data_IF_232012319689
#
_entry.id   IF_232012319689
#
_cell.length_a   1.000
_cell.length_b   1.000
_cell.length_c   1.000
_cell.angle_alpha   90.00
_cell.angle_beta   90.00
_cell.angle_gamma   90.00
#
_symmetry.space_group_name_H-M   'P 1'
#
loop_
_entity.id
_entity.type
_entity.pdbx_description
1 polymer ?
#
# COMPACT_ATOMS: atom_id res chain seq x y z
N UNK A 1 11.65 -3.07 -9.62
CA UNK A 1 10.43 -1.96 -9.52
C UNK A 1 10.87 -0.73 -8.22
N UNK A 2 10.54 -1.53 -7.08
CA UNK A 2 10.95 -0.53 -5.49
C UNK A 2 12.17 -1.50 -5.06
N UNK A 3 13.12 -0.71 -4.32
CA UNK A 3 13.86 -1.08 -3.95
C UNK A 3 14.64 0.03 -2.55
N UNK A 4 14.32 -0.62 -1.35
CA UNK A 4 14.82 0.26 -0.39
C UNK A 4 16.10 0.03 0.32
N UNK A 5 17.16 0.32 0.27
CA UNK A 5 18.71 0.02 0.89
C UNK A 5 19.09 0.43 2.40
N UNK A 6 18.89 -0.45 3.05
CA UNK A 6 19.38 0.33 5.14
C UNK A 6 18.76 1.93 5.41
N UNK A 7 17.75 2.35 4.73
CA UNK A 7 17.52 3.46 5.49
C UNK A 7 17.45 3.72 6.85
N UNK A 8 17.73 4.69 7.27
CA UNK A 8 17.42 5.28 8.85
C UNK A 8 16.97 6.67 8.51
N UNK A 9 15.72 6.75 8.97
CA UNK A 9 14.20 7.36 9.33
C UNK A 9 14.08 8.08 10.77
N UNK A 10 13.98 9.58 10.88
CA UNK A 10 13.68 9.91 12.24
C UNK A 10 12.18 10.63 12.47
N UNK A 11 12.03 11.07 13.27
CA UNK A 11 10.68 11.98 13.93
C UNK A 11 11.70 12.64 14.57
N UNK A 12 12.09 14.14 14.46
CA UNK A 12 13.03 15.12 15.41
C UNK A 12 14.56 14.26 15.74
N UNK A 13 14.84 14.04 16.73
CA UNK A 13 15.98 12.95 16.97
C UNK A 13 15.59 11.40 17.39
N UNK A 14 14.38 11.12 17.57
CA UNK A 14 14.08 10.23 17.78
C UNK A 14 13.89 8.79 16.19
N UNK A 15 15.17 8.19 16.23
CA UNK A 15 15.44 7.17 15.25
C UNK A 15 13.99 6.23 15.40
N UNK A 16 13.44 6.08 14.24
CA UNK A 16 12.18 4.70 14.14
C UNK A 16 12.84 3.54 12.83
N UNK A 17 13.52 3.76 12.05
CA UNK A 17 14.08 3.04 11.26
C UNK A 17 15.50 2.92 11.68
N UNK A 18 16.08 1.75 11.26
CA UNK A 18 17.19 1.40 11.98
C UNK A 18 18.01 0.24 10.90
N UNK A 19 17.97 1.09 9.48
CA UNK A 19 18.68 0.25 8.22
C UNK A 19 17.54 -1.04 7.29
N UNK A 20 16.99 -0.79 7.40
CA UNK A 20 15.63 -1.96 6.78
C UNK A 20 15.70 -1.49 5.60
N UNK A 21 16.04 -3.00 4.72
CA UNK A 21 16.16 -3.30 3.52
C UNK A 21 15.00 -4.04 2.75
N UNK A 22 14.32 -3.76 1.68
CA UNK A 22 12.96 -4.64 0.84
C UNK A 22 13.13 -4.21 -0.60
N UNK A 23 12.81 -4.83 -1.27
CA UNK A 23 12.48 -4.95 -2.36
C UNK A 23 10.92 -5.39 -2.71
N UNK A 24 10.54 -4.76 -4.46
CA UNK A 24 9.26 -5.58 -4.65
C UNK A 24 9.72 -4.87 -6.22
N UNK A 25 9.42 -6.31 -6.68
CA UNK A 25 9.36 -6.68 -8.29
C UNK A 25 8.44 -6.10 -9.10
N UNK A 26 8.88 -6.19 -10.44
CA UNK A 26 6.91 -5.73 -10.81
C UNK A 26 6.26 -6.37 -11.36
N UNK A 27 5.00 -6.10 -11.07
CA UNK A 27 3.93 -7.28 -10.93
C UNK A 27 3.93 -8.16 -9.56
N UNK A 28 4.84 -7.94 -8.43
CA UNK A 28 4.43 -8.31 -7.52
C UNK A 28 4.03 -7.81 -6.54
N UNK A 29 3.23 -8.66 -5.54
CA UNK A 29 2.90 -8.42 -4.22
C UNK A 29 3.73 -9.09 -3.08
N UNK A 30 3.82 -7.93 -2.93
CA UNK A 30 5.22 -8.14 -1.37
C UNK A 30 4.30 -7.97 -0.23
N UNK A 31 3.78 -8.38 1.08
CA UNK A 31 3.31 -8.09 2.39
C UNK A 31 4.51 -8.03 3.45
N UNK A 32 4.25 -6.60 3.80
CA UNK A 32 5.07 -5.87 5.07
C UNK A 32 4.20 -6.09 6.51
N UNK A 33 4.60 -7.25 7.16
CA UNK A 33 4.08 -7.67 8.36
C UNK A 33 4.55 -7.43 9.66
N UNK A 34 4.09 -7.10 10.60
CA UNK A 34 4.56 -6.69 12.10
C UNK A 34 3.77 -6.19 12.90
N UNK A 35 4.10 -5.76 14.37
CA UNK A 35 2.95 -5.20 15.08
C UNK A 35 3.35 -4.04 15.22
N UNK A 36 2.47 -3.32 15.51
CA UNK A 36 1.99 -2.20 15.89
C UNK A 36 2.87 -1.20 16.33
N UNK A 37 3.72 -0.06 15.83
CA UNK A 37 4.75 0.50 16.13
C UNK A 37 5.92 -0.45 15.57
N UNK A 38 6.00 -0.84 15.13
CA UNK A 38 7.20 -1.84 13.81
C UNK A 38 7.81 -1.01 13.29
N UNK A 39 7.36 0.01 12.97
CA UNK A 39 7.94 1.29 11.51
C UNK A 39 7.33 0.90 10.20
N UNK A 40 6.27 -0.06 10.12
CA UNK A 40 5.81 -0.25 9.09
C UNK A 40 5.02 1.42 7.88
N UNK A 41 4.30 2.29 8.97
CA UNK A 41 4.01 3.39 7.99
C UNK A 41 4.73 4.26 7.96
N UNK A 42 5.97 4.17 9.02
CA UNK A 42 7.26 4.87 8.81
C UNK A 42 7.48 4.72 7.51
N UNK A 43 8.26 3.44 7.26
CA UNK A 43 8.79 2.86 6.25
C UNK A 43 8.12 3.50 4.88
N UNK A 44 6.88 3.12 4.58
CA UNK A 44 5.73 4.05 3.53
C UNK A 44 5.90 5.32 3.71
N UNK A 45 5.84 6.22 4.33
CA UNK A 45 6.11 7.80 4.00
C UNK A 45 8.01 7.61 3.91
N UNK A 46 8.53 6.97 4.48
CA UNK A 46 9.89 7.63 3.55
C UNK A 46 9.76 7.47 2.37
N UNK A 47 9.48 5.66 1.83
CA UNK A 47 8.88 5.53 0.42
C UNK A 47 8.71 6.92 -0.41
N UNK A 48 7.61 7.47 0.22
CA UNK A 48 6.85 8.57 -0.14
C UNK A 48 7.14 9.89 -0.38
N UNK A 49 8.20 10.47 0.91
CA UNK A 49 9.31 11.34 0.57
C UNK A 49 8.10 12.32 1.42
N UNK A 50 7.41 11.79 2.34
CA UNK A 50 6.61 12.52 3.06
C UNK A 50 7.52 12.50 4.65
N UNK A 51 8.25 11.34 4.97
CA UNK A 51 9.49 11.68 5.93
C UNK A 51 10.68 11.25 5.37
N UNK A 52 11.71 12.11 4.77
CA UNK A 52 12.56 11.40 4.45
C UNK A 52 13.89 10.86 4.90
N UNK A 53 14.25 9.72 4.42
CA UNK A 53 15.39 9.77 5.29
C UNK A 53 16.70 10.13 5.64
N UNK A 54 17.35 9.77 6.73
CA UNK A 54 18.79 10.61 6.80
C UNK A 54 19.74 9.69 6.22
N UNK A 55 19.61 8.43 5.86
CA UNK A 55 20.59 7.80 5.52
C UNK A 55 19.65 6.60 4.83
N UNK A 56 20.74 6.17 3.53
CA UNK A 56 20.25 4.91 2.92
C UNK A 56 19.94 5.39 1.73
N UNK A 57 19.45 4.40 0.67
CA UNK A 57 19.05 4.96 -0.60
C UNK A 57 17.43 4.31 -1.34
N UNK A 58 16.68 4.61 -1.38
CA UNK A 58 15.49 4.11 -2.48
C UNK A 58 15.42 4.54 -3.63
N UNK A 59 14.82 3.67 -4.24
CA UNK A 59 15.10 3.39 -5.75
C UNK A 59 13.85 3.39 -5.95
N UNK A 60 13.23 3.91 -7.11
CA UNK A 60 12.29 3.27 -8.03
C UNK A 60 12.24 3.52 -9.51
N UNK A 61 12.16 2.13 -10.35
CA UNK A 61 12.46 1.72 -11.27
C UNK A 61 14.05 2.48 -12.27
N UNK A 62 14.81 1.76 -11.18
CA UNK A 62 16.50 2.47 -11.55
C UNK A 62 16.52 3.84 -11.10
N UNK A 63 15.93 4.89 -10.99
CA UNK A 63 15.93 5.92 -10.80
C UNK A 63 15.70 6.42 -8.73
N UNK A 64 16.70 7.14 -8.04
CA UNK A 64 16.93 7.37 -6.96
C UNK A 64 15.56 8.30 -6.65
N UNK A 65 14.90 8.01 -5.47
CA UNK A 65 13.65 8.85 -4.91
C UNK A 65 14.10 9.57 -3.96
N UNK A 66 14.95 8.93 -3.26
CA UNK A 66 15.30 9.57 -1.84
C UNK A 66 15.08 10.72 -1.17
N UNK A 67 15.62 12.08 -2.33
CA UNK A 67 15.19 13.51 -1.91
C UNK A 67 14.54 13.98 -2.66
N UNK A 68 13.22 13.01 -3.38
CA UNK A 68 12.23 13.99 -4.38
C UNK A 68 11.07 14.07 -3.24
N UNK A 69 10.63 14.89 -3.91
CA UNK A 69 9.38 15.43 -3.43
C UNK A 69 8.06 14.76 -3.77
N UNK A 70 7.28 14.50 -2.52
CA UNK A 70 6.29 13.35 -2.92
C UNK A 70 5.27 13.52 -3.95
N UNK A 71 5.41 14.86 -4.30
CA UNK A 71 4.31 15.30 -6.01
C UNK A 71 5.40 14.49 -7.19
N UNK A 72 6.31 14.45 -7.15
CA UNK A 72 7.40 14.20 -7.73
C UNK A 72 7.44 12.29 -8.19
N UNK A 73 7.26 11.65 -7.01
CA UNK A 73 7.20 10.78 -6.70
C UNK A 73 5.83 9.68 -7.11
N UNK A 74 4.55 10.62 -6.33
CA UNK A 74 3.53 10.50 -7.39
C UNK A 74 3.33 10.13 -8.74
N UNK A 75 4.04 11.13 -9.40
CA UNK A 75 4.37 11.19 -10.82
C UNK A 75 4.90 10.51 -11.64
N UNK A 76 5.97 9.77 -10.59
CA UNK A 76 6.70 8.78 -10.85
C UNK A 76 5.70 7.25 -11.35
N UNK A 77 4.78 7.21 -10.71
CA UNK A 77 3.76 5.88 -11.01
C UNK A 77 3.52 5.15 -9.73
N UNK A 78 3.76 5.66 -8.44
CA UNK A 78 3.52 5.41 -6.75
C UNK A 78 1.87 6.02 -6.41
N UNK A 79 1.31 4.92 -6.18
CA UNK A 79 0.20 5.47 -5.45
C UNK A 79 0.09 5.04 -4.18
N UNK A 80 -0.69 5.10 -3.53
CA UNK A 80 -0.73 4.89 -1.80
C UNK A 80 -2.09 5.25 -1.65
N UNK A 81 -2.49 4.52 -1.16
CA UNK A 81 -3.65 3.82 -0.07
C UNK A 81 -3.64 3.93 1.55
N UNK A 82 -3.45 5.18 2.24
CA UNK A 82 -3.75 5.19 3.52
C UNK A 82 -4.44 4.56 4.30
N UNK A 83 -3.89 3.97 5.84
CA UNK A 83 -4.65 3.95 6.58
C UNK A 83 -6.35 4.32 6.95
N UNK A 84 -5.81 5.63 7.12
CA UNK A 84 -7.31 6.78 7.30
C UNK A 84 -8.10 7.25 6.02
N UNK A 85 -7.83 6.10 4.64
CA UNK A 85 -8.63 6.59 3.39
C UNK A 85 -8.42 7.36 2.43
N UNK A 86 -8.13 8.84 3.62
CA UNK A 86 -8.22 10.04 3.02
C UNK A 86 -9.11 10.51 1.98
N UNK A 87 -10.50 10.00 2.27
CA UNK A 87 -11.55 10.64 1.20
C UNK A 87 -11.27 11.99 1.18
N UNK A 88 -11.96 13.07 0.34
CA UNK A 88 -12.58 14.21 0.83
C UNK A 88 -13.93 14.40 1.55
N UNK A 89 -14.35 14.55 2.73
CA UNK A 89 -15.65 14.32 2.73
C UNK A 89 -17.10 14.44 2.35
N UNK A 90 -16.31 16.36 2.46
CA UNK A 90 -17.12 17.53 1.42
C UNK A 90 -17.48 16.94 -0.07
N UNK A 91 -16.49 15.93 -0.72
CA UNK A 91 -16.74 16.33 -2.17
C UNK A 91 -17.39 14.79 -2.56
N UNK A 92 -17.99 14.89 -3.91
CA UNK A 92 -18.74 13.37 -4.29
C UNK A 92 -17.58 12.74 -4.33
N UNK A 93 -17.94 11.23 -4.39
CA UNK A 93 -17.79 10.31 -5.04
C UNK A 93 -16.89 10.17 -6.51
N UNK A 94 -17.84 10.97 -7.32
CA UNK A 94 -17.35 11.17 -8.70
C UNK A 94 -15.85 12.18 -8.71
N UNK A 95 -16.07 13.04 -7.44
CA UNK A 95 -14.90 14.73 -7.32
C UNK A 95 -14.11 13.77 -6.67
N UNK A 96 -14.26 12.44 -5.79
CA UNK A 96 -13.12 12.22 -5.19
C UNK A 96 -12.16 11.33 -6.17
N UNK A 97 -12.77 11.01 -6.89
CA UNK A 97 -12.15 9.70 -8.17
C UNK A 97 -11.70 11.03 -9.30
N UNK A 98 -12.28 11.95 -9.76
CA UNK A 98 -11.78 12.86 -10.63
C UNK A 98 -10.12 13.84 -10.11
N UNK A 99 -9.93 13.51 -9.06
CA UNK A 99 -8.82 14.23 -7.92
C UNK A 99 -7.57 13.14 -8.16
N UNK A 100 -8.03 11.73 -8.54
CA UNK A 100 -6.98 10.61 -8.74
C UNK A 100 -6.74 10.96 -10.49
N UNK A 101 -6.65 11.35 -10.90
CA UNK A 101 -6.56 11.03 -12.35
C UNK A 101 -5.54 12.05 -12.88
N UNK A 102 -4.34 11.13 -13.55
CA UNK A 102 -2.95 11.55 -13.70
C UNK A 102 -2.33 10.43 -14.60
N UNK A 103 -1.53 11.36 -15.78
CA UNK A 103 -0.89 10.19 -16.47
C UNK A 103 0.69 10.15 -16.04
N UNK A 104 0.67 8.54 -16.09
CA UNK A 104 2.28 8.09 -16.10
C UNK A 104 2.41 7.63 -16.82
N UNK A 105 3.85 6.94 -17.29
CA UNK A 105 4.08 5.98 -18.55
C UNK A 105 3.93 4.16 -17.90
N UNK A 106 2.74 4.01 -16.94
CA UNK A 106 1.94 3.44 -16.65
C UNK A 106 0.62 3.10 -17.54
N UNK A 107 0.01 1.91 -17.12
CA UNK A 107 -1.18 1.69 -17.94
C UNK A 107 -2.22 2.85 -17.23
N UNK A 108 -2.99 3.65 -18.28
CA UNK A 108 -4.47 4.10 -17.70
C UNK A 108 -5.36 3.28 -17.38
N UNK A 109 -5.75 3.90 -15.81
CA UNK A 109 -7.04 2.99 -15.70
C UNK A 109 -8.37 4.05 -15.95
N UNK A 110 -9.56 3.69 -16.23
CA UNK A 110 -10.81 4.15 -16.66
C UNK A 110 -11.48 3.72 -15.64
N UNK A 111 -12.85 5.20 -15.41
CA UNK A 111 -13.91 4.82 -14.13
C UNK A 111 -14.45 3.57 -14.81
N UNK A 112 -14.68 2.90 -15.55
CA UNK A 112 -15.39 1.95 -16.23
C UNK A 112 -14.88 0.88 -15.57
N UNK A 113 -13.57 0.48 -15.76
CA UNK A 113 -12.61 -0.36 -15.25
C UNK A 113 -12.87 -0.08 -13.64
N UNK A 114 -12.69 0.63 -13.07
CA UNK A 114 -13.18 0.68 -11.15
C UNK A 114 -14.70 0.61 -11.59
N UNK A 115 -15.55 0.40 -12.25
CA UNK A 115 -16.85 -0.34 -11.68
C UNK A 115 -16.77 -1.75 -12.04
N UNK A 116 -16.05 -2.05 -12.68
CA UNK A 116 -16.12 -3.90 -12.79
C UNK A 116 -15.15 -3.85 -11.70
N UNK A 117 -14.30 -3.35 -11.16
CA UNK A 117 -13.73 -4.12 -9.96
C UNK A 117 -14.42 -3.67 -8.49
N UNK A 118 -15.26 -2.33 -8.62
CA UNK A 118 -16.28 -2.54 -7.28
C UNK A 118 -17.36 -1.90 -7.84
N UNK A 119 -18.29 -2.46 -7.98
CA UNK A 119 -19.44 -2.27 -8.97
C UNK A 119 -20.69 -1.33 -7.75
N UNK A 120 -20.46 -0.99 -6.87
CA UNK A 120 -20.98 -0.41 -5.78
C UNK A 120 -20.76 1.30 -6.33
N UNK A 121 -19.79 1.40 -6.63
CA UNK A 121 -19.05 2.62 -6.84
C UNK A 121 -20.53 3.33 -8.03
N UNK A 122 -20.29 3.00 -8.75
CA UNK A 122 -21.31 3.09 -10.05
C UNK A 122 -22.26 4.08 -9.09
N UNK A 123 -23.62 3.59 -8.28
CA UNK A 123 -25.04 3.91 -7.92
C UNK A 123 -24.44 5.11 -6.58
N UNK A 124 -22.83 5.12 -5.95
CA UNK A 124 -22.52 6.19 -5.23
C UNK A 124 -21.78 7.43 -5.53
N UNK A 125 -21.84 7.70 -7.37
CA UNK A 125 -21.09 8.68 -7.50
C UNK A 125 -21.01 10.21 -7.14
N UNK A 126 -22.95 10.13 -7.05
CA UNK A 126 -23.28 11.73 -6.92
C UNK A 126 -22.98 11.84 -5.55
N UNK A 127 -22.94 10.83 -4.60
CA UNK A 127 -22.81 10.60 -2.92
C UNK A 127 -21.63 11.30 -2.35
N UNK A 128 -21.91 12.48 -1.72
CA UNK A 128 -20.78 13.19 -0.57
C UNK A 128 -20.23 11.92 0.36
N UNK A 129 -18.57 11.79 0.22
CA UNK A 129 -18.18 11.10 0.74
C UNK A 129 -18.15 10.85 2.50
N UNK A 130 -19.02 11.84 2.96
CA UNK A 130 -18.76 11.71 4.72
C UNK A 130 -20.28 10.77 4.70
N UNK A 131 -20.99 10.52 3.52
CA UNK A 131 -22.28 9.41 3.97
C UNK A 131 -21.65 8.26 3.48
N UNK A 132 -20.52 7.93 3.75
CA UNK A 132 -20.45 6.19 3.01
C UNK A 132 -20.10 5.69 4.33
N UNK A 133 -20.17 4.57 4.03
CA UNK A 133 -19.51 3.14 4.99
C UNK A 133 -18.14 3.05 4.96
N UNK A 134 -17.35 2.72 5.87
CA UNK A 134 -15.95 2.56 5.54
C UNK A 134 -15.78 1.84 4.41
N UNK A 135 -16.51 0.51 3.90
CA UNK A 135 -15.92 -0.20 3.13
C UNK A 135 -16.28 0.50 1.73
N UNK A 136 -17.15 1.34 1.75
CA UNK A 136 -17.58 2.42 0.35
C UNK A 136 -16.28 3.50 -0.06
N UNK A 137 -15.82 4.25 1.39
CA UNK A 137 -14.79 4.80 1.40
C UNK A 137 -13.55 4.08 1.22
N UNK A 138 -13.29 2.90 1.59
CA UNK A 138 -11.86 2.35 1.15
C UNK A 138 -12.14 1.86 -0.46
N UNK A 139 -13.25 1.59 -1.14
CA UNK A 139 -13.42 1.15 -2.52
C UNK A 139 -13.12 2.48 -3.18
N UNK A 140 -13.52 4.32 -2.86
CA UNK A 140 -12.81 5.33 -3.30
C UNK A 140 -11.65 5.60 -3.24
N UNK A 141 -10.76 5.33 -2.03
CA UNK A 141 -9.69 5.42 -2.14
C UNK A 141 -8.86 4.72 -2.82
N UNK A 142 -9.25 3.25 -3.15
CA UNK A 142 -8.18 2.28 -4.01
C UNK A 142 -8.40 2.87 -5.44
N UNK A 143 -9.79 3.12 -5.63
CA UNK A 143 -9.86 3.66 -7.15
C UNK A 143 -9.79 4.89 -7.10
N UNK A 144 -9.29 5.88 -6.44
CA UNK A 144 -8.35 6.89 -6.94
C UNK A 144 -6.85 6.77 -6.78
N UNK A 145 -6.55 5.81 -5.95
CA UNK A 145 -5.23 5.78 -6.39
C UNK A 145 -4.83 4.79 -7.63
N UNK A 146 -5.71 4.08 -8.58
CA UNK A 146 -5.58 3.02 -9.41
C UNK A 146 -5.44 4.07 -11.05
N UNK A 147 -6.51 5.35 -10.43
CA UNK A 147 -6.91 6.47 -11.71
C UNK A 147 -5.38 7.11 -11.78
N UNK A 148 -4.93 7.09 -10.56
CA UNK A 148 -3.47 7.84 -11.19
C UNK A 148 -2.25 7.38 -11.74
N UNK A 149 -2.88 5.98 -12.48
CA UNK A 149 -2.10 5.10 -13.47
C UNK A 149 -0.70 4.95 -12.62
N UNK A 150 -0.85 3.79 -11.65
CA UNK A 150 0.32 3.62 -10.68
C UNK A 150 0.98 2.32 -11.56
N UNK A 151 2.36 1.85 -11.44
CA UNK A 151 3.10 1.12 -11.46
C UNK A 151 3.17 0.40 -10.13
N UNK A 152 3.05 0.92 -9.36
CA UNK A 152 2.96 0.73 -7.51
C UNK A 152 2.31 0.85 -7.09
N UNK A 153 1.84 0.19 -6.13
CA UNK A 153 0.61 1.05 -5.24
C UNK A 153 1.01 0.05 -4.21
N UNK A 154 1.32 1.48 -2.45
CA UNK A 154 1.76 1.16 -1.45
C UNK A 154 0.30 0.95 -0.37
N UNK A 155 -0.26 0.04 -0.07
CA UNK A 155 -1.40 -0.09 1.08
C UNK A 155 -0.82 0.09 2.52
N UNK A 156 -1.97 0.62 3.32
CA UNK A 156 -1.15 0.92 4.40
C UNK A 156 -2.40 0.39 5.32
N UNK A 157 -2.65 -0.83 5.89
CA UNK A 157 -3.63 -1.53 6.71
C UNK A 157 -4.63 -1.46 5.75
N UNK A 158 -4.82 -2.16 4.85
CA UNK A 158 -6.41 -1.85 4.06
C UNK A 158 -7.24 -2.40 4.42
N UNK A 159 -7.18 -3.66 5.40
CA UNK A 159 -8.64 -4.18 5.98
C UNK A 159 -9.00 -3.82 7.17
N UNK A 160 -8.33 -2.43 7.87
CA UNK A 160 -8.62 -1.84 9.07
C UNK A 160 -9.63 -1.48 9.39
N UNK A 161 -10.03 -2.29 10.41
CA UNK A 161 -11.76 -1.51 10.80
C UNK A 161 -12.99 -2.09 9.37
N UNK A 162 -12.77 -2.63 8.51
CA UNK A 162 -13.71 -3.62 7.55
C UNK A 162 -14.14 -4.62 7.97
N UNK A 163 -15.39 -4.73 7.55
CA UNK A 163 -16.51 -6.05 7.93
C UNK A 163 -15.45 -7.52 7.01
N UNK A 164 -15.94 -8.37 7.42
CA UNK A 164 -14.39 -9.58 7.01
C UNK A 164 -14.91 -9.70 5.30
N UNK A 165 -16.39 -9.74 4.79
CA UNK A 165 -16.99 -9.65 3.79
C UNK A 165 -16.01 -8.54 2.92
N UNK A 166 -15.89 -7.48 3.27
CA UNK A 166 -15.51 -6.05 2.69
C UNK A 166 -13.76 -6.27 2.47
N UNK A 167 -12.82 -7.01 3.75
CA UNK A 167 -11.33 -7.50 3.53
C UNK A 167 -11.18 -8.35 2.43
N UNK A 168 -12.47 -9.09 2.25
CA UNK A 168 -11.98 -10.26 1.22
C UNK A 168 -12.33 -9.70 -0.23
N UNK A 169 -13.18 -8.41 -0.45
CA UNK A 169 -13.13 -7.92 -1.34
C UNK A 169 -12.23 -7.13 -2.12
N UNK A 170 -11.35 -6.46 -0.74
CA UNK A 170 -10.19 -5.44 -1.03
C UNK A 170 -9.16 -6.58 -0.98
N UNK A 171 -8.63 -7.49 -0.53
CA UNK A 171 -8.00 -8.61 -0.82
C UNK A 171 -7.59 -8.97 -2.73
N UNK A 172 -9.11 -9.73 -3.26
CA UNK A 172 -9.22 -9.68 -3.92
C UNK A 172 -8.65 -8.79 -4.98
N UNK A 173 -9.07 -7.74 -4.93
CA UNK A 173 -8.64 -7.09 -5.85
C UNK A 173 -7.11 -6.14 -5.58
N UNK A 174 -7.01 -6.38 -4.51
CA UNK A 174 -5.37 -6.10 -4.45
C UNK A 174 -4.54 -7.61 -5.71
N UNK A 175 -5.06 -8.57 -5.46
CA UNK A 175 -4.40 -9.45 -5.88
C UNK A 175 -4.79 -9.47 -7.66
N UNK A 176 -6.17 -8.79 -7.96
CA UNK A 176 -6.28 -9.05 -9.20
C UNK A 176 -5.25 -7.77 -9.65
N UNK A 177 -4.74 -7.04 -9.35
CA UNK A 177 -3.90 -5.76 -9.86
C UNK A 177 -2.72 -6.58 -10.20
N UNK A 178 -1.86 -7.71 -9.48
CA UNK A 178 -1.14 -8.36 -10.28
C UNK A 178 -1.28 -8.96 -11.61
N UNK A 179 -2.17 -9.37 -11.95
CA UNK A 179 -2.99 -9.99 -13.04
C UNK A 179 -2.66 -9.07 -14.21
N UNK A 180 -2.80 -7.33 -13.74
CA UNK A 180 -2.56 -6.42 -14.42
C UNK A 180 -1.15 -5.62 -14.42
N UNK A 181 -0.16 -6.58 -14.27
CA UNK A 181 0.99 -5.85 -13.57
C UNK A 181 1.71 -4.86 -13.13
N UNK A 182 0.38 -4.67 -12.05
CA UNK A 182 0.73 -3.41 -11.09
C UNK A 182 1.33 -4.13 -10.28
N UNK A 183 2.46 -3.62 -9.46
CA UNK A 183 3.11 -4.07 -8.10
C UNK A 183 2.52 -3.71 -6.82
N UNK A 184 2.20 -3.83 -5.41
CA UNK A 184 1.60 -3.39 -4.69
C UNK A 184 2.55 -3.91 -3.06
N UNK A 185 2.92 -3.10 -2.09
CA UNK A 185 3.42 -3.51 -0.68
C UNK A 185 2.18 -3.23 -0.55
N UNK A 186 1.61 -4.55 0.38
CA UNK A 186 0.43 -4.25 1.01
C UNK A 186 1.12 -4.27 2.91
N UNK A 187 1.12 -3.20 3.68
CA UNK A 187 1.69 -3.34 5.08
C UNK A 187 0.40 -3.65 5.55
N UNK A 188 0.62 -4.85 6.21
CA UNK A 188 -0.95 -5.25 7.31
C UNK A 188 -0.53 -5.98 8.52
N UNK A 189 -1.87 -5.79 9.65
CA UNK A 189 -1.43 -6.30 10.95
C UNK A 189 -2.29 -7.79 11.14
N UNK A 190 -3.37 -7.93 10.08
CA UNK A 190 -3.94 -9.24 9.51
C UNK A 190 -3.49 -9.65 8.90
N UNK A 191 -2.32 -10.36 9.43
CA UNK A 191 -1.14 -11.66 8.81
C UNK A 191 -1.99 -12.44 7.72
N UNK A 192 -2.62 -13.23 8.38
CA UNK A 192 -3.17 -14.59 7.10
C UNK A 192 -3.83 -13.66 5.55
N UNK A 193 -4.65 -12.59 6.31
CA UNK A 193 -5.36 -11.95 4.96
C UNK A 193 -4.41 -11.59 3.82
N UNK A 194 -3.27 -10.91 4.61
CA UNK A 194 -2.42 -10.73 3.43
C UNK A 194 -1.13 -11.93 2.54
N UNK A 195 -0.82 -12.73 3.64
CA UNK A 195 -0.32 -13.77 2.95
C UNK A 195 -1.05 -14.73 2.20
N UNK A 196 -2.54 -14.74 2.08
CA UNK A 196 -3.27 -14.78 1.03
C UNK A 196 -3.40 -14.18 -0.38
N UNK A 197 -2.41 -13.14 -0.26
CA UNK A 197 -2.41 -12.91 -1.41
C UNK A 197 -0.85 -12.08 -1.91
N UNK A 198 -0.22 -12.52 -0.96
CA UNK A 198 1.41 -11.97 -1.37
C UNK A 198 1.81 -13.26 -2.03
N UNK A 199 3.16 -12.79 -2.86
CA UNK A 199 4.01 -14.06 -3.21
C UNK A 199 4.95 -13.61 -2.13
N UNK A 200 5.80 -12.89 -1.68
CA UNK A 200 6.64 -12.81 -0.56
C UNK A 200 6.28 -11.89 0.15
N UNK A 201 7.14 -11.77 1.65
CA UNK A 201 6.89 -11.52 3.14
C UNK A 201 8.09 -11.03 3.67
N UNK A 202 7.84 -9.43 4.18
CA UNK A 202 8.52 -9.10 5.45
C UNK A 202 7.99 -8.98 6.58
N UNK A 203 8.96 -9.28 7.76
CA UNK A 203 8.44 -8.98 8.51
C UNK A 203 9.35 -8.26 9.27
N UNK A 204 8.35 -6.78 9.93
CA UNK A 204 9.35 -5.79 10.84
C UNK A 204 8.97 -6.21 12.00
N UNK A 205 10.06 -5.75 12.41
CA UNK A 205 9.78 -5.49 14.31
C UNK A 205 11.13 -4.31 14.76
N UNK A 206 10.81 -3.30 15.54
CA UNK A 206 11.57 -2.37 16.05
C UNK A 206 12.48 -1.62 15.06
N UNK A 207 11.90 -1.68 13.79
CA UNK A 207 12.36 -0.42 12.78
C UNK A 207 13.40 -1.20 11.82
N UNK A 208 13.47 -2.44 12.14
CA UNK A 208 14.33 -3.43 11.19
C UNK A 208 13.18 -4.82 10.64
N UNK A 209 14.22 -5.11 9.29
CA UNK A 209 13.65 -6.64 9.03
C UNK A 209 14.23 -7.77 9.92
N UNK A 210 13.37 -8.30 10.62
CA UNK A 210 13.43 -9.79 11.22
C UNK A 210 13.15 -10.68 10.11
N UNK A 211 12.65 -11.09 9.25
CA UNK A 211 12.41 -11.91 8.44
C UNK A 211 12.37 -11.76 6.73
N UNK A 212 12.60 -12.01 6.18
CA UNK A 212 12.31 -12.33 4.47
C UNK A 212 11.80 -13.54 3.58
N UNK A 213 10.88 -14.00 3.17
CA UNK A 213 10.41 -15.26 2.34
C UNK A 213 9.43 -15.26 1.95
N UNK A 214 9.51 -16.83 0.99
CA UNK A 214 8.17 -16.80 0.59
C UNK A 214 6.81 -16.40 0.65
N UNK A 215 5.59 -15.67 0.64
CA UNK A 215 4.71 -15.90 1.64
C UNK A 215 3.96 -17.28 2.01
N UNK A 216 3.92 -18.42 0.93
CA UNK A 216 3.74 -19.31 1.08
C UNK A 216 4.20 -20.20 2.36
N UNK A 217 5.76 -20.24 2.63
CA UNK A 217 6.12 -20.52 3.99
C UNK A 217 5.74 -20.34 4.99
N UNK A 218 5.31 -18.83 5.13
CA UNK A 218 5.08 -18.16 6.38
C UNK A 218 3.95 -18.45 6.47
N UNK A 219 2.80 -18.92 5.48
CA UNK A 219 1.37 -19.02 5.73
C UNK A 219 1.22 -20.41 6.29
N UNK A 220 2.16 -21.20 5.40
CA UNK A 220 2.53 -22.95 6.57
C UNK A 220 2.44 -23.12 7.82
N UNK A 221 3.75 -22.52 7.57
CA UNK A 221 4.38 -22.41 9.21
C UNK A 221 3.47 -21.97 10.30
N UNK A 222 2.85 -22.70 11.19
CA UNK A 222 2.25 -22.03 12.05
C UNK A 222 3.42 -21.66 13.17
N UNK A 223 4.14 -22.34 13.98
CA UNK A 223 5.42 -22.16 14.40
C UNK A 223 6.55 -20.93 14.33
N UNK A 224 6.67 -21.21 13.05
CA UNK A 224 7.55 -19.59 12.47
C UNK A 224 6.43 -18.15 12.42
N UNK A 225 5.14 -18.34 12.02
CA UNK A 225 4.26 -17.35 12.59
C UNK A 225 4.10 -16.66 13.62
N UNK A 226 4.08 -17.90 14.46
CA UNK A 226 3.74 -17.52 16.47
C UNK A 226 4.85 -16.80 16.50
N UNK A 227 6.04 -17.01 16.84
CA UNK A 227 7.89 -16.58 16.75
C UNK A 227 7.55 -15.51 16.18
N UNK A 228 7.47 -15.00 14.64
CA UNK A 228 7.54 -13.81 14.41
C UNK A 228 6.51 -12.70 14.29
N UNK A 229 5.23 -13.03 14.43
CA UNK A 229 4.18 -11.99 14.38
C UNK A 229 3.02 -12.40 15.49
N UNK A 230 3.20 -13.95 16.01
CA UNK A 230 2.49 -13.54 17.08
C UNK A 230 0.94 -14.20 17.19
N UNK A 231 0.84 -15.17 15.76
CA UNK A 231 -0.35 -15.30 15.32
C UNK A 231 0.04 -16.52 14.56
#
# INVERSE_FOLDING_TARGET
>A
MLRVDAISTFYGETQVLFGPSLSVGSGEIVALLGANGAGKTTLLRSILGLTPPRSGVISFDGAAITSKATHEIARMGIGWVPDDRRVFPSLSVARNLQLGFKKTRFRNWTLNEMFGIFSPLEHLMARDCENLSGGEMQMVAISRALLGSPGLVLFDEPSQGLAPKIVQDVMRTIRRLKNEGIAALVVEQNALAALDVADRVYVMGRGRIAYEGPAADLRSDMALRTKLIGV
#
